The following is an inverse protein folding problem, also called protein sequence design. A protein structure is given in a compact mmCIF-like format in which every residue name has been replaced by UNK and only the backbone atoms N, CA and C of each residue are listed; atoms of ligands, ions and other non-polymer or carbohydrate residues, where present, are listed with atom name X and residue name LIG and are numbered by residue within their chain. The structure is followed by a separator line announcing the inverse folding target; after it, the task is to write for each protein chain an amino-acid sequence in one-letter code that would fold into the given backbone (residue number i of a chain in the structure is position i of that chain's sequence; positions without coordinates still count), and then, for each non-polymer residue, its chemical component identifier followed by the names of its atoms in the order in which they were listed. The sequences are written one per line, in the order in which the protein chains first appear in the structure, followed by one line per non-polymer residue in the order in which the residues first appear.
data_IF_937721880582
#
_entry.id   IF_937721880582
#
_cell.length_a   1.000
_cell.length_b   1.000
_cell.length_c   1.000
_cell.angle_alpha   90.00
_cell.angle_beta   90.00
_cell.angle_gamma   90.00
#
_symmetry.space_group_name_H-M   'P 1'
#
loop_
_entity.id
_entity.type
_entity.pdbx_description
1 polymer ?
#
# COMPACT_ATOMS: atom_id res chain seq x y z
N UNK A 1 15.84 -24.47 -0.12
CA UNK A 1 16.14 -24.03 -2.07
C UNK A 1 16.39 -21.82 -2.38
N UNK A 2 17.33 -21.98 -2.89
CA UNK A 2 17.77 -20.44 -2.70
C UNK A 2 17.13 -20.03 -3.71
N UNK A 3 16.72 -18.93 -3.54
CA UNK A 3 16.24 -18.12 -3.99
C UNK A 3 16.29 -17.37 -5.55
N UNK A 4 15.55 -18.18 -6.47
CA UNK A 4 16.35 -17.97 -8.10
C UNK A 4 15.87 -16.05 -7.90
N UNK A 5 17.12 -15.46 -8.25
CA UNK A 5 17.22 -13.95 -8.13
C UNK A 5 16.71 -13.56 -9.81
N UNK A 6 16.98 -14.38 -10.67
CA UNK A 6 16.20 -14.22 -11.88
C UNK A 6 14.82 -14.67 -12.10
N UNK A 7 14.32 -15.36 -11.24
CA UNK A 7 13.11 -15.88 -11.26
C UNK A 7 12.01 -14.79 -12.02
N UNK A 8 11.47 -14.62 -12.65
CA UNK A 8 10.43 -13.84 -13.73
C UNK A 8 9.52 -12.77 -12.65
N UNK A 9 9.21 -13.32 -11.93
CA UNK A 9 8.13 -12.48 -10.56
C UNK A 9 9.36 -11.99 -9.67
N UNK A 10 10.23 -11.83 -10.15
CA UNK A 10 11.55 -11.47 -8.58
C UNK A 10 11.79 -10.20 -9.64
N UNK A 11 12.31 -10.34 -10.95
CA UNK A 11 12.68 -8.87 -12.22
C UNK A 11 10.94 -8.50 -12.28
N UNK A 12 10.19 -9.22 -12.21
CA UNK A 12 8.66 -8.30 -12.27
C UNK A 12 8.45 -7.14 -11.15
N UNK A 13 8.77 -7.43 -10.05
CA UNK A 13 8.35 -7.10 -9.02
C UNK A 13 9.15 -5.89 -8.46
N UNK A 14 10.67 -5.94 -8.97
CA UNK A 14 11.30 -4.78 -8.88
C UNK A 14 11.67 -3.96 -9.77
N UNK A 15 11.06 -3.84 -11.07
CA UNK A 15 10.65 -3.34 -12.61
C UNK A 15 9.34 -2.50 -12.07
N UNK A 16 8.22 -3.11 -11.94
CA UNK A 16 7.31 -2.22 -11.03
C UNK A 16 7.55 -1.69 -10.06
N UNK A 17 8.68 -1.75 -9.13
CA UNK A 17 8.90 -1.00 -7.81
C UNK A 17 9.23 -0.22 -8.36
N UNK A 18 10.45 0.24 -9.47
CA UNK A 18 10.61 1.45 -10.07
C UNK A 18 9.79 2.59 -10.81
N UNK A 19 8.91 1.33 -11.72
CA UNK A 19 7.84 2.24 -12.03
C UNK A 19 7.27 2.90 -11.19
N UNK A 20 6.88 2.54 -9.94
CA UNK A 20 6.11 3.10 -8.82
C UNK A 20 6.84 4.22 -8.17
N UNK A 21 8.39 4.24 -8.29
CA UNK A 21 9.22 5.24 -7.88
C UNK A 21 8.85 6.43 -9.01
N UNK A 22 8.99 6.16 -10.25
CA UNK A 22 8.85 7.09 -11.09
C UNK A 22 7.86 7.52 -11.06
N UNK A 23 6.28 7.17 -10.97
CA UNK A 23 5.15 7.50 -11.12
C UNK A 23 4.66 7.93 -9.53
N UNK A 24 5.64 8.04 -8.75
CA UNK A 24 5.02 8.97 -7.87
C UNK A 24 5.82 10.14 -7.60
N UNK A 25 7.21 10.64 -8.26
CA UNK A 25 7.64 11.64 -8.82
C UNK A 25 6.66 12.26 -9.80
N UNK A 26 6.16 12.03 -10.94
CA UNK A 26 5.98 12.84 -12.22
C UNK A 26 4.51 12.44 -12.39
N UNK A 27 3.57 11.60 -11.91
CA UNK A 27 2.54 11.47 -11.88
C UNK A 27 1.89 10.61 -10.48
N UNK A 28 1.66 11.41 -9.39
CA UNK A 28 1.38 11.45 -8.13
C UNK A 28 -0.13 10.64 -7.95
N UNK A 29 -0.80 11.13 -8.65
CA UNK A 29 -2.18 10.83 -8.21
C UNK A 29 -2.40 9.28 -9.22
N UNK A 30 -1.57 8.89 -10.43
CA UNK A 30 -1.49 7.19 -10.91
C UNK A 30 -0.89 6.39 -10.02
N UNK A 31 0.26 7.23 -8.83
CA UNK A 31 1.28 6.23 -8.35
C UNK A 31 0.02 6.04 -6.99
N UNK A 32 -0.92 6.69 -6.55
CA UNK A 32 -1.16 6.79 -5.57
C UNK A 32 -2.96 5.61 -5.74
N UNK A 33 -2.86 5.66 -6.91
CA UNK A 33 -3.98 4.80 -7.48
C UNK A 33 -3.17 3.75 -7.34
N UNK A 34 -2.01 3.33 -7.81
CA UNK A 34 -1.36 2.03 -7.61
C UNK A 34 -1.03 1.31 -6.83
N UNK A 35 -0.63 2.46 -5.68
CA UNK A 35 -0.28 2.37 -4.11
C UNK A 35 -1.69 1.40 -3.60
N UNK A 36 -2.68 1.94 -3.83
CA UNK A 36 -4.37 1.12 -3.20
C UNK A 36 -4.37 -0.17 -3.68
N UNK A 37 -4.09 -0.24 -5.53
CA UNK A 37 -4.07 -1.87 -5.79
C UNK A 37 -3.13 -2.53 -5.18
N UNK A 38 -2.21 -2.11 -4.97
CA UNK A 38 -1.05 -2.84 -4.41
C UNK A 38 -1.23 -3.85 -3.15
N UNK A 39 -1.74 -2.47 -2.21
CA UNK A 39 -1.92 -3.06 -0.54
C UNK A 39 -3.79 -3.67 -0.93
N UNK A 40 -4.42 -3.50 -1.72
CA UNK A 40 -5.48 -4.03 -1.45
C UNK A 40 -5.42 -5.60 -1.75
N UNK A 41 -4.86 -5.44 -3.15
CA UNK A 41 -4.75 -6.65 -4.54
C UNK A 41 -3.83 -7.60 -2.93
N UNK A 42 -3.11 -7.21 -2.32
CA UNK A 42 -2.06 -8.47 -1.58
C UNK A 42 -3.00 -8.30 -0.80
N UNK A 43 -3.41 -7.43 0.40
CA UNK A 43 -4.08 -8.26 1.50
C UNK A 43 -5.22 -9.01 0.95
N UNK A 44 -5.77 -9.26 -0.03
CA UNK A 44 -7.21 -9.74 -0.57
C UNK A 44 -6.39 -11.45 -1.03
N UNK A 45 -5.00 -11.02 -1.56
CA UNK A 45 -4.47 -12.29 -2.15
C UNK A 45 -3.97 -12.98 -0.80
N UNK A 46 -3.32 -12.27 0.62
CA UNK A 46 -2.48 -12.82 1.09
C UNK A 46 -3.83 -13.46 2.22
N UNK A 47 -4.65 -12.97 2.07
CA UNK A 47 -6.00 -13.38 3.22
C UNK A 47 -6.34 -14.52 2.59
N UNK A 48 -6.79 -15.23 1.03
CA UNK A 48 -7.02 -15.96 0.32
C UNK A 48 -5.74 -17.01 0.54
N UNK A 49 -4.66 -17.03 0.71
CA UNK A 49 -3.70 -18.45 0.38
C UNK A 49 -3.43 -18.76 1.79
N UNK A 50 -3.64 -17.69 2.67
CA UNK A 50 -3.68 -18.03 4.22
C UNK A 50 -4.54 -18.75 4.34
N UNK A 51 -5.81 -18.78 4.32
CA UNK A 51 -7.36 -19.74 4.31
C UNK A 51 -6.84 -21.25 3.69
N UNK A 52 -6.60 -20.74 2.65
CA UNK A 52 -6.57 -22.06 1.54
C UNK A 52 -5.34 -23.19 1.43
N UNK A 53 -4.07 -22.33 1.51
CA UNK A 53 -3.08 -23.05 1.70
C UNK A 53 -2.11 -22.61 2.46
N UNK A 54 -2.02 -22.47 3.54
CA UNK A 54 -0.61 -21.87 4.69
C UNK A 54 0.46 -21.86 4.83
N UNK A 55 1.10 -23.17 4.70
CA UNK A 55 2.12 -24.41 4.62
C UNK A 55 2.70 -23.16 3.36
N UNK A 56 1.98 -22.34 2.07
CA UNK A 56 2.74 -21.73 1.29
C UNK A 56 3.74 -20.69 1.73
N UNK A 57 3.29 -19.93 3.09
CA UNK A 57 4.08 -19.32 3.89
C UNK A 57 5.44 -19.64 4.37
N UNK A 58 5.74 -20.95 4.86
CA UNK A 58 7.05 -21.47 5.74
C UNK A 58 7.92 -21.04 4.32
N UNK A 59 7.83 -21.18 2.84
CA UNK A 59 8.91 -20.16 1.99
C UNK A 59 9.76 -19.32 2.48
N UNK A 60 8.84 -18.45 3.40
CA UNK A 60 9.68 -17.45 3.84
C UNK A 60 10.55 -17.40 4.71
N UNK A 61 10.55 -18.77 5.48
CA UNK A 61 11.85 -18.72 6.65
C UNK A 61 13.08 -19.11 5.91
N UNK A 62 12.89 -19.83 4.63
CA UNK A 62 14.07 -19.86 4.00
C UNK A 62 14.36 -18.91 3.14
N UNK A 63 13.64 -18.32 2.94
CA UNK A 63 14.44 -16.85 2.02
C UNK A 63 14.97 -15.85 2.96
N UNK A 64 14.04 -15.58 3.70
CA UNK A 64 14.85 -14.09 5.19
C UNK A 64 16.20 -14.25 4.83
N UNK A 65 16.64 -12.74 4.93
CA UNK A 65 18.01 -12.43 5.69
C UNK A 65 17.94 -12.15 6.73
N UNK A 66 16.85 -12.54 7.64
CA UNK A 66 17.20 -12.47 8.96
C UNK A 66 16.85 -13.28 10.24
N UNK A 67 18.26 -13.87 10.80
CA UNK A 67 17.85 -14.90 11.88
C UNK A 67 16.66 -14.89 12.48
N UNK A 68 15.95 -13.42 13.01
CA UNK A 68 14.96 -13.45 14.05
C UNK A 68 13.79 -13.77 13.16
N UNK A 69 13.39 -13.31 11.78
CA UNK A 69 12.53 -13.77 11.15
C UNK A 69 12.30 -15.06 10.92
N UNK A 70 13.58 -15.74 10.50
CA UNK A 70 13.68 -17.13 10.64
C UNK A 70 12.66 -17.80 11.47
N UNK A 71 13.61 -17.82 12.71
CA UNK A 71 13.47 -18.07 14.24
C UNK A 71 11.96 -17.84 14.62
N UNK A 72 11.09 -16.92 13.79
CA UNK A 72 9.91 -16.12 14.06
C UNK A 72 8.65 -17.27 13.21
N UNK A 73 9.36 -17.23 11.92
CA UNK A 73 8.61 -18.21 11.06
C UNK A 73 8.68 -19.61 11.20
N UNK A 74 9.93 -20.42 12.03
CA UNK A 74 9.72 -21.69 12.21
C UNK A 74 9.29 -22.33 13.58
N UNK A 75 9.74 -21.17 14.33
CA UNK A 75 8.35 -21.16 15.38
C UNK A 75 7.06 -20.81 15.15
N UNK A 76 6.83 -19.60 16.44
CA UNK A 76 5.50 -19.40 16.49
C UNK A 76 4.60 -19.19 15.17
N UNK A 77 5.24 -18.56 14.20
CA UNK A 77 4.19 -18.47 13.16
C UNK A 77 3.65 -19.87 12.99
N UNK A 78 4.42 -20.63 12.26
CA UNK A 78 4.40 -21.82 11.90
C UNK A 78 3.28 -22.33 12.62
N UNK A 79 3.06 -22.43 14.19
CA UNK A 79 1.34 -23.05 14.76
C UNK A 79 -0.05 -22.07 14.28
N UNK A 80 0.13 -20.70 13.64
CA UNK A 80 -0.62 -19.97 13.57
C UNK A 80 -0.79 -19.02 12.41
N UNK A 81 -0.09 -19.53 11.36
CA UNK A 81 0.02 -19.20 9.95
C UNK A 81 -1.26 -18.11 10.23
N UNK A 82 -2.13 -18.93 9.35
CA UNK A 82 -3.92 -18.18 9.27
C UNK A 82 -4.33 -16.92 9.85
N UNK A 83 -4.07 -16.97 11.09
CA UNK A 83 -4.44 -15.84 12.13
C UNK A 83 -3.52 -14.73 11.84
N UNK A 84 -2.25 -15.02 11.74
CA UNK A 84 -1.04 -14.31 11.77
C UNK A 84 -1.26 -13.41 10.27
N UNK A 85 -1.42 -14.11 9.35
CA UNK A 85 -1.61 -13.56 8.08
C UNK A 85 -2.74 -12.62 7.23
N UNK A 86 -4.12 -13.61 8.07
CA UNK A 86 -4.98 -13.00 7.92
C UNK A 86 -5.20 -11.64 8.53
N UNK A 87 -4.08 -11.60 9.80
CA UNK A 87 -4.14 -10.39 10.46
C UNK A 87 -3.82 -9.28 10.03
N UNK A 88 -2.47 -9.72 9.32
CA UNK A 88 -1.80 -8.60 7.92
C UNK A 88 -2.59 -8.35 7.27
N UNK A 89 -2.90 -8.81 6.62
CA UNK A 89 -3.93 -9.31 5.98
C UNK A 89 -5.30 -7.86 5.43
N UNK A 90 -6.09 -7.93 6.63
CA UNK A 90 -6.65 -7.08 7.45
C UNK A 90 -6.01 -5.13 7.17
N UNK A 91 -4.95 -5.25 8.25
CA UNK A 91 -3.70 -4.58 7.88
C UNK A 91 -3.87 -3.92 6.66
N UNK A 92 -3.47 -4.90 5.49
CA UNK A 92 -2.97 -3.91 4.35
C UNK A 92 -4.09 -3.90 3.65
N UNK A 93 -5.44 -4.24 3.87
CA UNK A 93 -6.94 -3.22 2.95
C UNK A 93 -6.79 -2.39 3.81
N UNK A 94 -6.90 -1.85 4.98
CA UNK A 94 -7.24 -0.94 5.73
C UNK A 94 -5.93 -0.10 5.30
N UNK A 95 -5.01 -0.14 4.89
CA UNK A 95 -3.69 0.58 4.23
C UNK A 95 -4.36 1.10 3.31
N UNK A 96 -4.66 0.15 2.31
CA UNK A 96 -4.85 0.55 1.01
C UNK A 96 -6.27 1.48 0.87
N UNK A 97 -7.38 1.50 1.87
CA UNK A 97 -8.74 1.89 1.98
C UNK A 97 -8.05 3.32 2.62
N UNK A 98 -7.59 3.88 3.61
CA UNK A 98 -6.79 4.85 3.81
C UNK A 98 -6.11 5.78 2.75
N UNK A 99 -5.23 5.13 2.43
CA UNK A 99 -4.37 5.40 0.72
C UNK A 99 -5.55 6.21 0.18
N UNK A 100 -6.49 5.78 0.03
CA UNK A 100 -7.40 6.06 -1.11
C UNK A 100 -8.78 7.13 -0.85
N UNK A 101 -8.53 7.66 0.47
CA UNK A 101 -9.25 8.47 1.46
C UNK A 101 -8.54 9.66 1.25
N UNK A 102 -8.94 10.89 1.94
CA UNK A 102 -7.97 12.07 1.68
C UNK A 102 -7.68 12.84 3.25
N UNK A 103 -6.73 13.50 3.08
CA UNK A 103 -6.75 14.38 4.65
C UNK A 103 -5.91 13.78 5.72
N UNK A 104 -5.89 13.74 6.89
CA UNK A 104 -5.44 12.89 7.69
C UNK A 104 -5.41 11.43 7.84
N UNK A 105 -6.50 10.67 6.91
CA UNK A 105 -6.61 9.35 6.70
C UNK A 105 -5.98 8.75 5.66
N UNK A 106 -5.39 9.50 4.52
CA UNK A 106 -4.16 9.50 3.72
C UNK A 106 -2.92 9.47 4.41
N UNK A 107 -2.62 10.54 4.82
CA UNK A 107 -1.44 10.44 5.96
C UNK A 107 -1.36 8.82 6.53
N UNK A 108 -1.99 8.72 7.36
CA UNK A 108 -2.40 7.31 8.38
C UNK A 108 -1.68 6.07 7.15
N UNK A 109 -2.77 6.19 5.79
CA UNK A 109 -2.15 5.38 4.97
C UNK A 109 -1.15 5.20 4.01
N UNK A 110 -0.70 5.77 4.41
CA UNK A 110 1.00 6.09 3.47
C UNK A 110 1.80 6.07 4.85
N UNK A 111 1.58 6.43 5.98
CA UNK A 111 2.73 6.07 6.90
C UNK A 111 2.70 4.87 7.11
N UNK A 112 1.15 4.27 7.38
CA UNK A 112 1.34 2.29 7.65
C UNK A 112 1.58 1.81 6.56
N UNK A 113 1.72 2.00 4.82
CA UNK A 113 2.02 1.69 4.03
C UNK A 113 3.73 1.28 3.97
N UNK A 114 4.11 2.55 4.67
CA UNK A 114 5.87 2.60 4.41
C UNK A 114 6.40 1.47 5.55
N UNK A 115 5.79 1.88 7.03
CA UNK A 115 5.89 0.63 8.01
C UNK A 115 5.92 -0.51 7.38
N UNK A 116 5.05 -1.17 6.73
CA UNK A 116 4.62 -2.39 6.39
C UNK A 116 5.65 -2.27 5.69
N UNK A 117 5.39 -1.95 4.30
CA UNK A 117 7.18 -2.19 2.96
C UNK A 117 8.46 -2.46 4.00
N UNK A 118 8.67 -1.56 4.93
CA UNK A 118 9.80 -2.14 5.62
C UNK A 118 10.06 -2.79 6.60
N UNK A 119 8.92 -2.87 7.27
CA UNK A 119 8.70 -4.17 7.88
C UNK A 119 8.86 -5.70 7.34
N UNK A 120 8.69 -5.68 5.79
CA UNK A 120 8.78 -6.87 5.19
C UNK A 120 10.17 -6.67 4.32
N UNK A 121 10.85 -5.95 4.61
CA UNK A 121 12.08 -6.16 3.59
C UNK A 121 13.06 -6.89 4.07
N UNK A 122 13.20 -7.27 5.47
CA UNK A 122 14.17 -8.30 6.13
C UNK A 122 13.77 -9.93 5.71
N UNK A 123 12.57 -10.12 4.96
CA UNK A 123 12.02 -11.33 3.97
C UNK A 123 12.79 -11.62 3.14
N UNK A 124 13.73 -10.20 2.53
CA UNK A 124 14.63 -10.58 1.82
C UNK A 124 14.34 -10.90 0.27
N UNK A 125 14.24 -11.90 -0.58
CA UNK A 125 13.77 -12.52 -1.51
C UNK A 125 12.62 -12.57 -1.73
N UNK A 126 12.35 -12.85 -0.70
CA UNK A 126 10.74 -13.88 -0.26
C UNK A 126 9.67 -12.63 -0.31
N UNK A 127 10.08 -11.43 0.01
CA UNK A 127 9.41 -10.33 -0.37
C UNK A 127 9.40 -9.41 -1.45
N UNK A 128 10.79 -10.13 -2.25
CA UNK A 128 10.97 -9.47 -3.83
C UNK A 128 11.82 -7.80 -3.40
N UNK A 129 12.32 -8.42 -2.15
CA UNK A 129 13.48 -7.16 -1.98
C UNK A 129 14.64 -6.72 -3.07
N UNK A 130 15.10 -5.84 -3.36
CA UNK A 130 14.79 -4.28 -2.70
C UNK A 130 13.45 -3.56 -3.23
N UNK A 131 12.80 -4.30 -3.92
CA UNK A 131 11.35 -3.87 -4.45
C UNK A 131 10.28 -2.76 -2.81
N UNK A 132 10.42 -3.57 -2.01
CA UNK A 132 9.41 -3.35 -1.33
C UNK A 132 9.99 -2.06 -0.41
N UNK A 133 11.34 -1.55 -0.02
CA UNK A 133 12.21 -0.29 -0.04
C UNK A 133 12.29 0.56 -1.37
N UNK A 134 11.99 0.19 -2.37
CA UNK A 134 11.77 1.35 -3.76
C UNK A 134 10.53 1.52 -3.77
N UNK A 135 9.26 0.72 -3.00
CA UNK A 135 7.93 1.44 -2.44
C UNK A 135 7.64 2.22 -1.45
N UNK A 136 8.62 2.11 -0.45
CA UNK A 136 8.96 2.77 0.59
C UNK A 136 8.90 4.28 0.40
N UNK A 137 10.38 4.40 -0.23
CA UNK A 137 10.23 5.50 -0.92
C UNK A 137 9.21 6.29 -1.80
N UNK A 138 8.51 5.20 -2.57
CA UNK A 138 7.20 5.94 -3.42
C UNK A 138 5.93 6.48 -2.52
N UNK A 139 5.63 5.60 -0.88
CA UNK A 139 4.77 6.08 -0.43
C UNK A 139 5.23 7.43 0.60
N UNK A 140 6.42 7.53 0.75
CA UNK A 140 7.10 8.57 1.82
C UNK A 140 7.42 10.25 0.76
N UNK A 141 7.58 9.73 -0.65
CA UNK A 141 7.47 10.82 -1.89
C UNK A 141 5.65 11.53 -1.82
N UNK A 142 4.95 10.15 -2.06
CA UNK A 142 3.43 10.32 -2.28
C UNK A 142 2.95 11.54 -0.40
N UNK A 143 3.77 11.10 0.44
CA UNK A 143 3.31 11.73 1.50
C UNK A 143 3.27 13.26 1.86
N UNK A 144 4.94 13.67 1.21
CA UNK A 144 5.20 14.88 1.01
C UNK A 144 4.29 15.45 0.50
N UNK A 145 3.61 14.89 -0.58
CA UNK A 145 2.77 15.54 -1.61
C UNK A 145 1.23 15.31 -1.20
N UNK A 146 0.97 14.75 -0.05
CA UNK A 146 -0.73 14.51 0.16
C UNK A 146 -1.53 15.71 0.06
N UNK A 147 -1.43 17.14 0.12
CA UNK A 147 -2.08 18.32 0.20
C UNK A 147 -2.45 18.54 -1.27
N UNK A 148 -1.58 17.93 -2.24
CA UNK A 148 -2.22 18.11 -3.48
C UNK A 148 -3.35 17.00 -4.17
N UNK A 149 -2.77 15.79 -3.21
CA UNK A 149 -3.14 14.33 -3.50
C UNK A 149 -4.85 14.41 -2.42
N UNK A 150 -4.77 15.07 -0.94
CA UNK A 150 -6.10 15.30 -0.75
C UNK A 150 -7.11 16.24 -1.82
N UNK A 151 -6.73 17.07 -2.09
CA UNK A 151 -7.34 18.04 -3.63
C UNK A 151 -8.48 16.85 -4.13
N UNK A 152 -7.66 15.92 -4.53
CA UNK A 152 -8.37 14.90 -5.72
C UNK A 152 -8.21 13.27 -5.00
N UNK A 153 -9.58 13.27 -4.20
CA UNK A 153 -10.02 11.69 -3.87
C UNK A 153 -9.76 10.78 -4.95
N UNK A 154 -9.40 10.05 -4.64
CA UNK A 154 -9.51 8.47 -5.78
C UNK A 154 -10.91 8.19 -5.86
N UNK A 155 -11.96 8.48 -5.07
CA UNK A 155 -13.54 8.35 -4.89
C UNK A 155 -13.84 9.54 -4.92
N UNK A 156 -14.70 10.01 -6.02
CA UNK A 156 -15.11 11.26 -6.05
C UNK A 156 -16.44 11.26 -4.73
N UNK A 157 -16.40 12.64 -3.96
CA UNK A 157 -17.30 12.94 -2.98
C UNK A 157 -18.66 13.10 -3.99
N UNK A 158 -19.83 12.15 -3.30
CA UNK A 158 -20.76 12.53 -3.71
C UNK A 158 -21.80 13.48 -2.92
N UNK A 159 -20.64 14.41 -2.02
CA UNK A 159 -21.64 15.31 -1.17
C UNK A 159 -20.67 16.56 -2.05
N UNK A 160 -21.11 17.12 -3.60
CA UNK A 160 -21.10 18.74 -3.70
C UNK A 160 -22.62 19.03 -2.86
N UNK A 161 -21.89 19.70 -1.97
CA UNK A 161 -22.72 20.71 -1.88
C UNK A 161 -22.73 22.19 -2.63
N UNK A 162 -23.76 22.83 -3.15
CA UNK A 162 -23.91 23.03 -4.08
C UNK A 162 -23.80 24.74 -3.57
N UNK A 163 -22.68 25.89 -3.95
CA UNK A 163 -22.51 26.69 -3.55
C UNK A 163 -24.21 27.37 -3.87
N UNK A 164 -24.94 27.56 -2.80
CA UNK A 164 -26.02 28.75 -2.67
C UNK A 164 -25.36 29.90 -3.16
N UNK A 165 -26.01 30.09 -4.73
CA UNK A 165 -26.09 31.69 -5.50
C UNK A 165 -27.02 32.45 -4.34
N UNK A 166 -26.52 33.09 -4.23
CA UNK A 166 -27.04 34.20 -3.42
C UNK A 166 -27.07 35.23 -4.76
N UNK A 167 -28.41 35.01 -5.18
CA UNK A 167 -28.66 36.32 -5.90
C UNK A 167 -29.37 37.31 -5.03
N UNK A 168 -28.84 38.48 -4.75
CA UNK A 168 -28.93 39.40 -4.02
C UNK A 168 -28.94 40.82 -5.35
N UNK A 169 -30.79 40.79 -5.50
CA UNK A 169 -31.05 41.47 -6.84
C UNK A 169 -30.74 42.82 -6.77
N UNK A 170 -29.48 43.75 -7.40
CA UNK A 170 -30.19 44.63 -7.54
C UNK A 170 -31.10 45.73 -7.78
N UNK A 171 -31.53 45.72 -6.70
CA UNK A 171 -32.80 47.32 -6.97
C UNK A 171 -32.89 48.57 -7.86
N UNK A 172 -32.41 48.51 -8.91
CA UNK A 172 -32.80 49.79 -9.40
C UNK A 172 -34.58 50.46 -8.88
N UNK A 173 -34.32 51.78 -8.37
CA UNK A 173 -35.10 52.38 -8.77
C UNK A 173 -35.00 54.00 -9.21
N UNK A 174 -35.27 54.60 -9.91
CA UNK A 174 -35.20 56.05 -10.39
C UNK A 174 -35.83 56.48 -9.56
N UNK A 175 -35.41 57.89 -9.24
CA UNK A 175 -36.23 59.27 -9.06
C UNK A 175 -34.90 60.18 -8.37
#
# INVERSE_FOLDING_TARGET
MHANIFSFAYMLSNTVGLIMLIAAIFAPLLARFLMVLIFVGAGIFNAYMAIRSPELFMVYGAMTVSPVYEQFIYGAFRNNITAIVVSISVCQLATGIFIASKGALLRLGLSAATIFLVAIAPLGAGSAFPSTLVLAVAAIILLFKEKRLSAHPVWHDFNYHHPKISIHEKGTSRH
#
